data_IF_269659813623
#
_entry.id   IF_269659813623
#
_cell.length_a   1.000
_cell.length_b   1.000
_cell.length_c   1.000
_cell.angle_alpha   90.00
_cell.angle_beta   90.00
_cell.angle_gamma   90.00
#
_symmetry.space_group_name_H-M   'P 1'
#
loop_
_entity.id
_entity.type
_entity.pdbx_description
1 polymer ?
#
# COMPACT_ATOMS: atom_id res chain seq x y z
N UNK A 1 10.07 -2.03 11.08
CA UNK A 1 10.55 -2.08 9.41
C UNK A 1 10.50 -1.72 8.49
N UNK A 2 11.76 -1.46 7.32
CA UNK A 2 12.00 -0.33 6.92
C UNK A 2 10.88 0.08 6.00
N UNK A 3 9.97 0.73 5.63
CA UNK A 3 8.82 0.68 4.53
C UNK A 3 9.67 1.65 3.27
N UNK A 4 11.01 2.16 3.61
CA UNK A 4 11.01 2.44 1.94
C UNK A 4 11.57 1.15 1.19
N UNK A 5 12.19 0.40 1.80
CA UNK A 5 12.49 -1.08 1.24
C UNK A 5 11.96 -1.91 0.86
N UNK A 6 10.19 -1.86 1.69
CA UNK A 6 9.15 -2.35 1.32
C UNK A 6 8.40 -1.84 -0.01
N UNK A 7 8.71 -0.53 0.19
CA UNK A 7 7.89 0.49 -0.89
C UNK A 7 8.59 0.22 -2.65
N UNK A 8 9.99 -0.02 -2.12
CA UNK A 8 10.34 -0.75 -4.00
C UNK A 8 10.08 -2.35 -4.22
N UNK A 9 9.31 -3.08 -3.25
CA UNK A 9 8.59 -3.92 -4.11
C UNK A 9 7.48 -4.05 -4.25
N UNK A 10 6.23 -3.37 -3.07
CA UNK A 10 4.99 -2.73 -3.40
C UNK A 10 4.57 -1.82 -2.25
N UNK A 11 3.15 -1.12 -2.64
CA UNK A 11 2.54 0.08 -2.33
C UNK A 11 2.82 -0.06 -0.97
N UNK A 12 3.72 0.46 0.20
CA UNK A 12 3.82 0.30 1.63
C UNK A 12 2.81 0.75 2.68
N UNK A 13 1.92 1.51 1.73
CA UNK A 13 0.51 1.74 2.95
C UNK A 13 -0.67 1.74 1.78
N UNK A 14 -1.88 1.20 2.64
CA UNK A 14 -3.33 0.72 2.20
C UNK A 14 -3.76 2.19 2.31
N UNK A 15 -3.84 3.49 0.52
CA UNK A 15 -4.83 4.57 0.57
C UNK A 15 -5.84 4.78 1.20
N UNK A 16 -6.79 4.22 1.32
CA UNK A 16 -8.17 4.44 2.47
C UNK A 16 -7.25 4.67 3.78
N UNK A 17 -6.11 4.21 4.31
CA UNK A 17 -5.89 4.32 5.61
C UNK A 17 -4.76 4.80 5.66
N UNK A 18 -4.78 5.97 4.93
CA UNK A 18 -3.49 7.26 5.12
C UNK A 18 -3.88 8.52 5.98
N UNK A 19 -3.22 9.02 6.77
CA UNK A 19 -3.48 10.58 7.05
C UNK A 19 -1.87 11.34 6.43
N UNK A 20 -2.00 12.45 6.19
CA UNK A 20 -1.03 12.73 5.23
C UNK A 20 -0.83 14.36 5.64
N UNK A 21 0.07 15.01 6.19
CA UNK A 21 0.71 16.44 6.00
C UNK A 21 0.26 16.99 4.32
N UNK A 22 -0.75 17.99 4.18
CA UNK A 22 -0.84 18.74 2.45
C UNK A 22 0.35 19.48 2.49
N UNK A 23 1.33 20.21 2.76
CA UNK A 23 2.68 20.23 2.53
C UNK A 23 3.41 19.60 2.57
N UNK A 24 3.58 18.53 2.46
CA UNK A 24 4.35 16.63 2.22
C UNK A 24 3.83 16.81 1.25
N UNK A 25 2.98 16.38 0.81
CA UNK A 25 2.37 15.81 -0.80
C UNK A 25 2.71 17.22 -1.56
N UNK A 26 2.11 18.44 -1.23
CA UNK A 26 2.49 19.71 -2.38
C UNK A 26 3.92 19.77 -2.46
N UNK A 27 4.71 19.65 -1.73
CA UNK A 27 6.25 19.03 -1.73
C UNK A 27 6.92 17.99 -2.71
N UNK A 28 5.96 17.04 -2.52
CA UNK A 28 6.16 15.80 -3.58
C UNK A 28 5.85 16.12 -4.86
N UNK A 29 5.24 17.42 -5.19
CA UNK A 29 4.33 17.54 -6.73
C UNK A 29 3.09 17.18 -6.63
N UNK A 30 2.35 16.59 -5.86
CA UNK A 30 1.37 15.88 -5.65
C UNK A 30 0.82 15.07 -6.03
N UNK A 31 -0.77 14.19 -6.68
CA UNK A 31 -0.79 13.10 -7.25
C UNK A 31 -0.50 13.25 -8.93
N UNK A 32 0.11 12.17 -9.51
CA UNK A 32 0.43 12.88 -10.51
C UNK A 32 -0.80 12.33 -11.86
N UNK A 33 -1.30 13.09 -12.65
CA UNK A 33 -2.14 13.13 -13.56
C UNK A 33 -1.85 11.85 -14.87
N UNK A 34 -0.98 11.34 -14.75
CA UNK A 34 -0.98 10.07 -15.92
C UNK A 34 -0.27 8.87 -15.02
N UNK A 35 -0.63 8.91 -14.04
CA UNK A 35 -1.01 7.94 -12.91
C UNK A 35 -1.44 6.18 -13.34
N UNK A 36 -2.47 6.50 -14.26
CA UNK A 36 -3.41 5.46 -14.44
C UNK A 36 -4.05 5.12 -12.99
N UNK A 37 -3.83 3.89 -12.97
CA UNK A 37 -4.27 3.15 -11.41
C UNK A 37 -3.64 2.69 -10.45
N UNK A 38 -2.26 3.14 -10.28
CA UNK A 38 -0.96 3.70 -9.39
C UNK A 38 -0.54 5.21 -8.83
N UNK A 39 -1.51 5.99 -9.18
CA UNK A 39 -1.36 7.52 -8.81
C UNK A 39 -1.22 7.53 -7.09
N UNK A 40 -1.56 6.84 -6.33
CA UNK A 40 -1.16 6.63 -5.04
C UNK A 40 0.28 6.26 -4.36
N UNK A 41 0.87 5.07 -5.36
CA UNK A 41 1.64 4.64 -5.25
C UNK A 41 2.99 5.63 -5.69
N UNK A 42 2.45 5.85 -6.89
CA UNK A 42 3.71 7.20 -7.20
C UNK A 42 3.52 8.30 -6.40
N UNK A 43 2.62 8.80 -5.57
CA UNK A 43 2.50 9.78 -4.50
C UNK A 43 3.30 9.12 -3.83
N UNK A 44 3.59 8.19 -3.08
CA UNK A 44 4.47 7.51 -1.90
C UNK A 44 5.76 7.51 -2.66
N UNK A 45 6.04 6.94 -3.40
CA UNK A 45 7.58 7.24 -3.89
C UNK A 45 7.97 8.59 -4.13
N UNK A 46 7.13 9.53 -4.70
CA UNK A 46 7.47 11.18 -4.31
C UNK A 46 7.98 11.37 -3.33
N UNK A 47 6.73 11.18 -1.61
CA UNK A 47 7.22 11.51 -0.99
C UNK A 47 8.54 11.08 -0.47
N UNK A 48 8.68 9.66 -0.26
CA UNK A 48 10.41 9.13 -0.07
C UNK A 48 10.86 10.00 -0.83
N UNK A 49 11.24 10.02 -2.20
CA UNK A 49 12.15 10.56 -2.38
C UNK A 49 12.44 12.33 -2.10
N UNK A 50 11.68 12.57 -1.48
CA UNK A 50 11.44 14.03 -0.94
C UNK A 50 11.73 13.53 0.79
N UNK A 51 12.12 13.02 1.17
CA UNK A 51 12.42 12.18 2.53
C UNK A 51 11.65 12.66 3.37
N UNK A 52 10.22 12.11 3.18
CA UNK A 52 9.13 12.31 3.81
C UNK A 52 8.92 11.12 4.81
N UNK A 53 8.38 10.91 5.92
CA UNK A 53 8.51 10.19 6.96
C UNK A 53 7.15 9.64 6.89
N UNK A 54 7.71 8.42 6.84
CA UNK A 54 6.39 7.46 7.43
C UNK A 54 6.39 6.51 8.02
N UNK A 55 4.64 6.47 8.93
CA UNK A 55 4.62 6.07 10.32
C UNK A 55 3.49 5.10 10.16
N UNK A 56 3.40 3.57 11.04
CA UNK A 56 2.22 2.70 10.44
C UNK A 56 1.86 2.88 12.34
N UNK A 57 0.63 3.13 12.22
CA UNK A 57 0.36 2.90 13.25
C UNK A 57 -0.22 0.96 13.68
N UNK A 58 0.22 0.80 14.84
CA UNK A 58 -0.01 -0.83 14.99
C UNK A 58 -1.33 -1.14 15.39
N UNK A 59 -2.31 -0.22 15.74
CA UNK A 59 -3.68 -0.56 16.39
C UNK A 59 -4.63 -0.74 14.52
N UNK A 60 -5.20 -1.40 14.27
CA UNK A 60 -6.61 -1.91 13.27
C UNK A 60 -7.47 -1.05 13.49
N UNK A 61 -7.57 0.07 12.87
CA UNK A 61 -7.77 1.66 12.91
C UNK A 61 -9.17 1.33 11.66
N UNK A 62 -8.83 0.68 10.77
CA UNK A 62 -9.60 0.48 9.19
C UNK A 62 -9.83 -0.75 8.88
N UNK A 63 -11.26 -1.07 9.07
CA UNK A 63 -12.18 -2.31 8.28
C UNK A 63 -11.97 -2.11 6.53
N UNK A 64 -11.61 -2.89 6.22
CA UNK A 64 -11.54 -2.94 4.39
C UNK A 64 -12.04 -4.27 3.86
N UNK A 65 -13.34 -4.16 3.05
CA UNK A 65 -14.04 -4.94 2.38
C UNK A 65 -13.55 -5.75 1.23
N UNK A 66 -13.39 -6.53 0.99
CA UNK A 66 -12.74 -7.47 -0.21
C UNK A 66 -14.17 -7.85 -0.44
N UNK A 67 -14.26 -8.22 -1.86
CA UNK A 67 -15.07 -8.62 -2.63
C UNK A 67 -14.41 -9.26 -4.22
N UNK A 68 -15.07 -10.74 -4.48
CA UNK A 68 -14.27 -11.55 -5.49
C UNK A 68 -14.26 -10.70 -6.59
N UNK A 69 -15.12 -9.90 -7.06
CA UNK A 69 -14.29 -8.96 -8.41
C UNK A 69 -13.29 -7.85 -7.95
N UNK A 70 -12.92 -7.78 -6.77
CA UNK A 70 -11.73 -7.15 -6.42
C UNK A 70 -10.39 -8.07 -6.83
N UNK A 71 -10.49 -8.81 -7.01
CA UNK A 71 -9.70 -9.97 -7.63
C UNK A 71 -9.46 -10.65 -9.07
N UNK A 72 -10.59 -10.40 -9.73
CA UNK A 72 -10.82 -10.85 -11.16
C UNK A 72 -9.97 -8.83 -11.89
N UNK A 73 -10.31 -7.72 -11.56
CA UNK A 73 -10.03 -6.70 -11.88
C UNK A 73 -8.26 -6.28 -12.12
N UNK A 74 -7.85 -7.37 -10.85
CA UNK A 74 -6.17 -7.12 -10.71
C UNK A 74 -5.60 -8.54 -11.41
N UNK A 75 -5.95 -9.04 -12.38
CA UNK A 75 -4.93 -9.41 -13.45
C UNK A 75 -5.74 -9.12 -15.01
N UNK A 76 -4.77 -9.64 -15.49
CA UNK A 76 -4.41 -9.74 -17.12
C UNK A 76 -3.83 -8.79 -17.64
N UNK A 77 -3.50 -8.35 -19.24
CA UNK A 77 -2.49 -7.79 -20.00
C UNK A 77 -2.49 -6.38 -19.54
N UNK A 78 -3.75 -5.94 -19.68
CA UNK A 78 -3.18 -4.37 -19.17
C UNK A 78 -3.18 -3.83 -18.21
N UNK A 79 -3.29 -4.70 -17.03
CA UNK A 79 -2.64 -4.78 -15.78
C UNK A 79 -1.26 -4.64 -15.65
N UNK A 80 -0.61 -5.62 -16.24
CA UNK A 80 0.62 -5.88 -16.21
C UNK A 80 1.27 -4.98 -17.02
N UNK A 81 0.94 -4.22 -18.34
CA UNK A 81 1.47 -3.15 -18.81
C UNK A 81 1.83 -1.83 -17.89
N UNK A 82 0.46 -1.73 -17.30
CA UNK A 82 0.44 -0.56 -16.19
C UNK A 82 1.20 -0.29 -15.41
N UNK A 83 1.34 -2.09 -14.70
CA UNK A 83 2.54 -2.37 -13.91
C UNK A 83 4.14 -2.08 -14.10
N UNK A 84 4.57 -2.38 -15.19
CA UNK A 84 5.46 -2.09 -15.89
C UNK A 84 5.93 -0.81 -16.50
N UNK A 85 4.57 0.18 -16.72
CA UNK A 85 5.37 1.59 -16.75
C UNK A 85 5.63 2.05 -15.32
N UNK A 86 4.65 1.28 -14.65
CA UNK A 86 5.29 1.83 -13.10
C UNK A 86 6.51 1.73 -12.48
N UNK A 87 7.23 0.01 -12.65
CA UNK A 87 7.95 0.23 -12.43
C UNK A 87 9.55 0.55 -13.43
N UNK A 88 8.89 0.88 -14.43
CA UNK A 88 10.28 1.63 -15.53
C UNK A 88 10.33 3.08 -14.97
N UNK A 89 9.43 4.14 -14.11
CA UNK A 89 9.12 5.03 -13.33
C UNK A 89 9.99 5.31 -12.68
N UNK A 90 9.81 4.12 -11.66
CA UNK A 90 10.63 4.02 -10.37
C UNK A 90 12.49 3.58 -10.65
N UNK A 91 12.62 3.05 -11.79
CA UNK A 91 14.04 3.18 -12.50
C UNK A 91 14.25 3.90 -12.82
N UNK A 92 13.25 4.92 -13.37
CA UNK A 92 13.87 6.41 -14.13
C UNK A 92 14.00 7.21 -12.97
N UNK A 93 13.22 7.65 -12.13
CA UNK A 93 12.77 8.39 -10.95
C UNK A 93 14.68 7.91 -9.94
N UNK A 94 15.42 6.63 -10.10
CA UNK A 94 16.24 6.32 -9.36
C UNK A 94 15.62 5.88 -7.91
N UNK A 95 14.12 5.41 -7.68
CA UNK A 95 13.74 4.67 -6.38
C UNK A 95 14.03 3.34 -6.24
N UNK A 96 14.28 3.06 -7.68
CA UNK A 96 14.40 1.04 -7.45
C UNK A 96 15.88 0.77 -8.40
N UNK A 97 16.88 -0.52 -7.63
CA UNK A 97 17.72 -0.48 -9.38
C UNK A 97 17.74 -0.94 -10.00
N UNK A 98 18.31 -1.02 -11.25
CA UNK A 98 18.15 -1.82 -12.25
C UNK A 98 18.09 -3.15 -11.87
N UNK A 99 18.46 -3.98 -10.98
CA UNK A 99 18.30 -5.75 -10.56
C UNK A 99 17.11 -5.87 -9.73
N UNK A 100 16.52 -4.41 -8.97
CA UNK A 100 15.09 -4.55 -8.40
C UNK A 100 14.39 -4.56 -9.49
N UNK A 101 14.37 -3.65 -10.57
CA UNK A 101 13.63 -3.30 -11.75
C UNK A 101 12.95 -4.84 -12.71
N UNK A 102 14.09 -5.69 -12.79
CA UNK A 102 14.32 -6.81 -13.18
C UNK A 102 13.56 -8.01 -12.50
N UNK A 103 13.76 -8.29 -10.83
CA UNK A 103 13.17 -9.03 -10.19
C UNK A 103 11.40 -8.24 -9.78
N UNK A 104 11.11 -7.68 -9.58
CA UNK A 104 10.16 -6.83 -9.65
C UNK A 104 9.15 -6.87 -11.35
N UNK A 105 9.84 -6.64 -11.81
CA UNK A 105 8.83 -6.78 -13.46
C UNK A 105 8.41 -8.46 -13.52
N UNK A 106 9.62 -9.46 -13.09
CA UNK A 106 9.63 -10.70 -13.81
C UNK A 106 8.45 -11.34 -12.44
N UNK A 107 8.60 -10.95 -10.88
CA UNK A 107 7.28 -11.81 -10.12
C UNK A 107 6.28 -11.07 -10.84
N UNK A 108 6.02 -9.86 -11.07
CA UNK A 108 4.64 -9.12 -11.28
C UNK A 108 4.27 -10.02 -12.86
N UNK A 109 4.65 -9.90 -13.40
CA UNK A 109 4.40 -10.73 -14.74
C UNK A 109 4.02 -12.00 -14.41
N UNK A 110 4.78 -12.79 -13.70
CA UNK A 110 4.47 -14.07 -12.98
C UNK A 110 2.92 -14.30 -12.50
N UNK A 111 2.72 -13.18 -11.49
CA UNK A 111 1.53 -12.92 -10.56
C UNK A 111 0.28 -12.76 -11.85
N UNK A 112 0.74 -11.14 -12.89
CA UNK A 112 -0.57 -10.98 -13.31
C UNK A 112 -0.73 -12.10 -14.92
N UNK A 113 0.25 -13.02 -15.26
CA UNK A 113 0.02 -13.96 -15.99
C UNK A 113 -0.68 -15.02 -16.03
N UNK A 114 -0.68 -15.31 -14.51
CA UNK A 114 -1.36 -16.62 -13.44
C UNK A 114 -2.67 -16.79 -13.82
N UNK A 115 -3.29 -18.13 -14.27
CA UNK A 115 -4.82 -17.94 -14.25
C UNK A 115 -5.38 -17.92 -12.71
N UNK A 116 -6.92 -17.69 -12.73
CA UNK A 116 -7.10 -16.86 -12.10
C UNK A 116 -7.93 -17.54 -10.83
N UNK A 117 -7.93 -19.12 -10.75
CA UNK A 117 -7.68 -20.27 -9.75
C UNK A 117 -6.61 -20.26 -9.27
N UNK A 118 -5.48 -19.98 -9.90
CA UNK A 118 -4.13 -20.40 -9.15
C UNK A 118 -4.09 -19.17 -8.05
N UNK A 119 -3.96 -17.99 -8.78
CA UNK A 119 -4.25 -16.67 -8.38
C UNK A 119 -4.95 -16.73 -7.14
N UNK A 120 -6.15 -17.17 -6.63
CA UNK A 120 -7.06 -17.43 -5.50
C UNK A 120 -6.70 -18.13 -5.16
N UNK A 121 -6.30 -19.24 -5.21
CA UNK A 121 -5.67 -19.95 -3.96
C UNK A 121 -4.14 -19.59 -3.37
N UNK A 122 -3.37 -18.96 -4.07
CA UNK A 122 -2.02 -18.11 -3.54
C UNK A 122 -2.60 -17.03 -2.72
N UNK A 123 -4.09 -16.44 -2.94
CA UNK A 123 -4.15 -15.52 -1.75
C UNK A 123 -4.32 -15.83 -1.03
N UNK A 124 -5.43 -16.94 -1.02
CA UNK A 124 -5.83 -17.47 0.22
C UNK A 124 -4.90 -18.00 1.52
N UNK A 125 -4.25 -18.43 0.33
CA UNK A 125 -2.92 -19.23 1.71
C UNK A 125 -2.04 -18.29 1.66
N UNK A 126 -2.01 -17.04 1.64
CA UNK A 126 -0.89 -15.78 1.97
C UNK A 126 -1.93 -15.48 3.07
N UNK A 127 -3.34 -15.01 2.78
CA UNK A 127 -4.07 -14.15 3.66
C UNK A 127 -4.57 -14.90 5.29
N UNK A 128 -4.85 -16.49 4.47
CA UNK A 128 -4.74 -17.56 5.58
C UNK A 128 -3.70 -17.41 6.81
N UNK A 129 -2.22 -17.77 6.33
CA UNK A 129 -1.48 -17.36 7.61
C UNK A 129 -1.12 -16.33 8.29
N UNK A 130 -1.26 -15.09 7.50
CA UNK A 130 -1.20 -13.55 7.79
C UNK A 130 -2.84 -13.43 8.93
N UNK A 131 -4.11 -13.93 8.90
CA UNK A 131 -4.78 -14.24 9.68
C UNK A 131 -4.72 -15.18 10.98
N UNK A 132 -3.62 -16.07 10.87
CA UNK A 132 -3.41 -16.92 12.11
C UNK A 132 -2.54 -15.77 12.81
N UNK A 133 -1.67 -15.71 12.07
CA UNK A 133 -0.32 -14.58 13.00
C UNK A 133 -1.21 -13.72 13.86
N UNK A 134 -2.02 -12.85 13.36
CA UNK A 134 -2.65 -11.50 13.98
C UNK A 134 -3.62 -12.28 14.80
N UNK A 135 -4.52 -13.42 14.74
CA UNK A 135 -5.42 -13.64 15.87
C UNK A 135 -4.23 -14.67 17.04
N UNK A 136 -3.06 -14.83 16.98
CA UNK A 136 -1.78 -15.34 17.51
C UNK A 136 -1.48 -14.01 18.59
N UNK A 137 -1.52 -13.27 17.94
CA UNK A 137 -1.44 -11.94 18.74
C UNK A 137 -1.80 -11.31 19.84
N UNK A 138 -1.53 -10.63 21.25
CA UNK A 138 -1.77 -10.96 22.30
C UNK A 138 -3.00 -9.22 22.07
N UNK A 139 -3.80 -9.43 22.41
CA UNK A 139 -5.22 -8.43 22.39
C UNK A 139 -4.53 -6.88 22.75
N UNK A 140 -4.52 -5.88 21.99
CA UNK A 140 -4.13 -4.54 22.32
C UNK A 140 -4.69 -4.22 23.99
N UNK A 141 -4.22 -3.42 24.59
CA UNK A 141 -4.59 -3.44 25.74
C UNK A 141 -5.01 -2.67 26.48
N UNK A 142 -6.11 -2.71 26.52
CA UNK A 142 -7.55 -2.17 26.47
C UNK A 142 -7.42 -0.57 27.15
N UNK A 143 -7.42 0.51 26.00
CA UNK A 143 -7.62 2.21 26.03
C UNK A 143 -8.38 2.57 26.85
N UNK A 144 -8.40 2.75 28.07
CA UNK A 144 -9.35 3.26 28.88
C UNK A 144 -9.22 4.50 28.14
N UNK A 145 -10.72 4.64 28.16
CA UNK A 145 -11.38 6.54 26.97
C UNK A 145 -11.30 7.24 28.49
N UNK A 146 -10.35 8.38 27.64
CA UNK A 146 -10.32 9.38 28.74
C UNK A 146 -11.36 10.25 28.89
N UNK A 147 -12.42 10.02 29.67
CA UNK A 147 -14.10 10.34 30.04
C UNK A 147 -14.00 12.41 29.27
N UNK A 148 -14.19 12.38 28.11
CA UNK A 148 -14.45 13.91 27.14
C UNK A 148 -14.94 14.91 28.87
N UNK A 149 -14.00 15.71 29.08
CA UNK A 149 -14.52 16.99 29.86
C UNK A 149 -15.80 17.19 29.15
N UNK A 150 -17.13 17.94 29.99
CA UNK A 150 -18.11 18.17 29.06
C UNK A 150 -17.35 20.04 29.16
N UNK A 151 -17.62 20.55 27.92
CA UNK A 151 -17.19 22.16 27.98
C UNK A 151 -18.33 22.81 28.89
N UNK A 152 -18.45 23.17 29.96
CA UNK A 152 -19.60 24.03 30.78
C UNK A 152 -19.85 25.01 29.92
N UNK A 153 -21.20 25.15 29.60
CA UNK A 153 -21.63 26.41 28.72
C UNK A 153 -21.30 27.48 30.31
N UNK A 154 -20.70 28.53 30.12
CA UNK A 154 -21.41 29.70 30.93
C UNK A 154 -21.69 30.61 30.51
N UNK A 155 -22.90 31.51 30.50
CA UNK A 155 -23.65 32.72 29.99
C UNK A 155 -22.75 33.49 29.56
#
# INVERSE_FOLDING_TARGET
>A
ADLEKYARMQSPVHHPSVVFRKSAVLAAGGYPEDAGRFEDYLLWERMMLNHAQFLNMPEPLVLYRTNQEAYERRGGWDMFREELRLQWRFLRDGFTSPAQFLRNTFIRAAYRMMPTSLRKRAYHSIVSRRNTEISAAPAPAEVQAKPRGRHAQSE
#
